data_IF_209009910125
#
_entry.id   IF_209009910125
#
_cell.length_a   1.000
_cell.length_b   1.000
_cell.length_c   1.000
_cell.angle_alpha   90.00
_cell.angle_beta   90.00
_cell.angle_gamma   90.00
#
_symmetry.space_group_name_H-M   'P 1'
#
loop_
_entity.id
_entity.type
_entity.pdbx_description
1 polymer ?
#
# COMPACT_ATOMS: atom_id res chain seq x y z
N UNK A 1 15.01 -13.24 -15.22
CA UNK A 1 14.48 -13.89 -14.31
C UNK A 1 12.76 -13.71 -14.92
N UNK A 2 11.90 -14.77 -14.89
CA UNK A 2 10.59 -14.87 -14.80
C UNK A 2 9.79 -14.08 -14.05
N UNK A 3 9.26 -12.98 -14.38
CA UNK A 3 8.09 -12.13 -13.66
C UNK A 3 7.07 -13.68 -13.31
N UNK A 4 6.83 -14.00 -11.46
CA UNK A 4 6.21 -15.21 -11.41
C UNK A 4 4.40 -14.21 -11.73
N UNK A 5 3.84 -15.06 -11.82
CA UNK A 5 2.24 -15.00 -12.37
C UNK A 5 1.62 -14.46 -11.30
N UNK A 6 1.74 -14.83 -10.18
CA UNK A 6 1.37 -13.93 -9.20
C UNK A 6 1.51 -12.28 -8.68
N UNK A 7 2.87 -12.10 -9.45
CA UNK A 7 3.12 -10.96 -9.24
C UNK A 7 2.91 -9.49 -10.27
N UNK A 8 2.59 -10.59 -11.53
CA UNK A 8 1.52 -9.67 -12.51
C UNK A 8 -0.04 -9.69 -12.50
N UNK A 9 -0.41 -10.89 -11.83
CA UNK A 9 -1.75 -10.57 -10.94
C UNK A 9 -2.10 -9.56 -9.94
N UNK A 10 -0.95 -9.28 -8.83
CA UNK A 10 -1.11 -8.19 -7.64
C UNK A 10 -0.78 -7.15 -8.66
N UNK A 11 -0.06 -6.55 -9.59
CA UNK A 11 0.33 -5.55 -10.24
C UNK A 11 -0.99 -4.98 -10.86
N UNK A 12 -1.48 -5.87 -11.61
CA UNK A 12 -2.70 -5.76 -12.35
C UNK A 12 -4.00 -5.48 -11.41
N UNK A 13 -4.13 -5.90 -10.55
CA UNK A 13 -5.42 -5.73 -9.19
C UNK A 13 -4.91 -4.26 -8.62
N UNK A 14 -3.85 -3.45 -8.29
CA UNK A 14 -3.35 -2.37 -7.99
C UNK A 14 -3.63 -1.11 -9.16
N UNK A 15 -3.51 -1.45 -10.21
CA UNK A 15 -3.83 -0.42 -11.45
C UNK A 15 -5.53 -0.40 -11.43
N UNK A 16 -6.48 -1.81 -11.65
CA UNK A 16 -7.64 -1.74 -11.46
C UNK A 16 -7.96 -0.76 -10.46
N UNK A 17 -7.74 -1.17 -9.07
CA UNK A 17 -7.84 -0.43 -7.98
C UNK A 17 -7.66 1.28 -7.65
N UNK A 18 -6.47 1.78 -8.31
CA UNK A 18 -5.77 2.98 -8.70
C UNK A 18 -7.12 3.39 -10.16
N UNK A 19 -7.63 2.44 -10.96
CA UNK A 19 -8.70 3.78 -11.79
C UNK A 19 -9.99 3.66 -10.32
N UNK A 20 -10.28 2.70 -9.87
CA UNK A 20 -11.69 2.74 -9.41
C UNK A 20 -11.73 4.07 -8.50
N UNK A 21 -10.29 4.14 -7.47
CA UNK A 21 -9.87 5.41 -6.62
C UNK A 21 -10.04 6.33 -7.68
N UNK A 22 -9.16 6.48 -8.52
CA UNK A 22 -9.06 7.69 -9.21
C UNK A 22 -10.45 8.13 -10.26
N UNK A 23 -11.31 7.27 -10.02
CA UNK A 23 -12.63 8.08 -11.11
C UNK A 23 -13.68 8.43 -9.31
N UNK A 24 -13.50 7.65 -8.21
CA UNK A 24 -13.74 8.21 -7.40
C UNK A 24 -13.50 9.69 -6.87
N UNK A 25 -12.41 10.50 -7.03
CA UNK A 25 -11.64 11.20 -6.92
C UNK A 25 -12.32 12.56 -7.43
N UNK A 26 -12.98 11.72 -8.90
CA UNK A 26 -13.67 12.74 -9.75
C UNK A 26 -15.37 13.24 -9.28
N UNK A 27 -15.63 12.22 -8.51
CA UNK A 27 -17.30 12.74 -8.39
C UNK A 27 -17.09 13.69 -7.27
N UNK A 28 -18.25 14.25 -7.13
CA UNK A 28 -19.25 15.99 -6.81
C UNK A 28 -19.22 15.10 -5.12
N UNK A 29 -18.43 14.31 -4.36
CA UNK A 29 -18.07 13.97 -2.86
C UNK A 29 -17.74 15.31 -2.31
N UNK A 30 -17.82 15.49 -1.06
CA UNK A 30 -17.15 16.44 -0.21
C UNK A 30 -15.58 16.83 -0.33
N UNK A 31 -15.18 17.65 -0.54
CA UNK A 31 -13.49 18.33 -1.17
C UNK A 31 -12.85 17.70 -0.35
N UNK A 32 -13.07 16.94 0.87
CA UNK A 32 -11.78 16.31 1.55
C UNK A 32 -11.48 14.33 0.99
N UNK A 33 -13.12 14.02 0.63
CA UNK A 33 -12.94 12.47 0.47
C UNK A 33 -12.44 12.29 -1.15
N UNK A 34 -12.46 13.46 -2.07
CA UNK A 34 -12.13 13.80 -3.13
C UNK A 34 -10.16 13.61 -3.30
N UNK A 35 -9.88 14.23 -2.15
CA UNK A 35 -8.46 14.37 -2.24
C UNK A 35 -7.58 13.15 -1.85
N UNK A 36 -8.35 12.67 -0.77
CA UNK A 36 -8.10 11.28 -0.46
C UNK A 36 -8.16 10.10 -1.52
N UNK A 37 -9.28 10.04 -2.40
CA UNK A 37 -9.01 9.15 -3.38
C UNK A 37 -8.02 8.72 -4.33
N UNK A 38 -7.67 10.63 -5.09
CA UNK A 38 -6.44 10.68 -5.43
C UNK A 38 -5.07 10.56 -5.26
N UNK A 39 -4.91 10.92 -3.57
CA UNK A 39 -4.00 9.98 -3.01
C UNK A 39 -3.54 8.85 -2.99
N UNK A 40 -4.60 7.91 -3.06
CA UNK A 40 -4.87 6.41 -2.95
C UNK A 40 -4.56 6.22 -4.20
N UNK A 41 -5.02 6.85 -4.96
CA UNK A 41 -5.02 6.41 -6.90
C UNK A 41 -3.24 6.63 -7.09
N UNK A 42 -2.18 7.84 -7.08
CA UNK A 42 -1.25 7.89 -6.93
C UNK A 42 0.13 6.91 -6.10
N UNK A 43 -0.68 6.86 -5.02
CA UNK A 43 0.21 5.64 -3.95
C UNK A 43 0.15 4.93 -4.58
N UNK A 44 -0.96 3.47 -5.15
CA UNK A 44 -1.07 2.57 -5.75
C UNK A 44 -0.56 2.67 -7.14
N UNK A 45 -0.94 3.44 -8.14
CA UNK A 45 -0.07 3.29 -9.59
C UNK A 45 1.13 3.60 -9.50
N UNK A 46 2.31 4.00 -7.96
CA UNK A 46 3.77 4.17 -8.03
C UNK A 46 3.63 2.62 -7.35
N UNK A 47 3.11 2.01 -6.38
CA UNK A 47 3.35 0.82 -6.04
C UNK A 47 3.55 -0.33 -7.21
N UNK A 48 2.43 -0.28 -7.84
CA UNK A 48 2.51 -1.01 -9.44
C UNK A 48 3.46 -0.85 -10.05
N UNK A 49 4.03 0.62 -10.62
CA UNK A 49 4.68 1.05 -11.36
C UNK A 49 6.24 0.24 -10.61
N UNK A 50 6.56 0.88 -9.21
CA UNK A 50 7.52 0.22 -8.91
C UNK A 50 7.68 -1.58 -8.53
N UNK A 51 6.60 -2.45 -8.45
CA UNK A 51 6.27 -3.77 -8.63
C UNK A 51 6.87 -3.94 -10.19
N UNK A 52 5.91 -3.51 -11.16
CA UNK A 52 6.57 -3.99 -12.69
C UNK A 52 7.83 -3.63 -12.90
N UNK A 53 8.45 -2.66 -12.74
CA UNK A 53 9.77 -2.42 -12.97
C UNK A 53 10.80 -4.04 -12.39
N UNK A 54 10.37 -4.50 -11.39
CA UNK A 54 11.21 -5.40 -10.46
C UNK A 54 12.00 -5.24 -10.23
N UNK A 55 11.73 -3.72 -9.45
CA UNK A 55 12.82 -2.18 -8.81
C UNK A 55 13.32 -3.18 -7.52
N UNK A 56 12.51 -4.07 -7.11
CA UNK A 56 12.59 -4.66 -5.47
C UNK A 56 13.90 -5.81 -6.24
N UNK A 57 13.63 -6.65 -7.05
CA UNK A 57 14.66 -7.85 -7.62
C UNK A 57 15.96 -6.92 -7.69
N UNK A 58 15.94 -5.84 -8.65
CA UNK A 58 17.17 -5.08 -9.06
C UNK A 58 17.99 -4.34 -7.71
N UNK A 59 16.62 -3.68 -6.70
CA UNK A 59 17.40 -3.01 -5.65
C UNK A 59 18.04 -3.95 -4.70
N UNK A 60 17.49 -5.21 -4.43
CA UNK A 60 17.93 -6.45 -3.94
C UNK A 60 19.60 -7.29 -4.23
N UNK A 61 19.30 -6.81 -5.59
CA UNK A 61 20.57 -7.17 -5.70
C UNK A 61 21.96 -6.40 -6.28
N UNK A 62 21.66 -5.02 -6.48
CA UNK A 62 22.66 -4.15 -6.20
C UNK A 62 22.91 -3.65 -4.93
N UNK A 63 21.99 -3.94 -3.79
CA UNK A 63 22.60 -3.97 -2.18
C UNK A 63 23.61 -5.31 -1.72
N UNK A 64 22.93 -6.10 -2.46
CA UNK A 64 23.84 -7.61 -2.42
C UNK A 64 25.34 -7.20 -2.58
N UNK A 65 24.67 -7.24 -4.57
CA UNK A 65 26.55 -6.86 -4.74
C UNK A 65 27.62 -5.55 -4.12
N UNK A 66 27.03 -4.29 -3.66
CA UNK A 66 27.83 -3.65 -3.07
C UNK A 66 27.99 -3.87 -2.00
N UNK A 67 27.08 -4.61 -0.79
CA UNK A 67 27.91 -5.73 0.39
C UNK A 67 28.71 -6.61 0.25
N UNK A 68 28.95 -7.26 -1.14
CA UNK A 68 30.37 -8.05 -1.13
C UNK A 68 31.26 -7.19 -1.62
N UNK A 69 31.21 -6.40 -1.93
CA UNK A 69 32.39 -5.70 -2.59
C UNK A 69 33.07 -4.84 -1.28
N UNK A 70 32.04 -4.00 -0.15
CA UNK A 70 32.47 -3.98 1.40
C UNK A 70 32.40 -4.70 2.29
N UNK A 71 33.68 -5.09 2.88
CA UNK A 71 33.24 -5.60 4.26
C UNK A 71 32.80 -4.73 5.77
N UNK A 72 31.92 -3.74 4.98
CA UNK A 72 31.28 -2.95 5.78
C UNK A 72 29.67 -3.05 5.91
N UNK A 73 29.50 -4.43 6.86
CA UNK A 73 28.27 -4.22 7.75
C UNK A 73 27.68 -3.93 8.98
N UNK A 74 28.43 -2.71 9.17
CA UNK A 74 28.19 -1.84 9.76
C UNK A 74 27.51 -0.80 8.82
N UNK A 75 27.52 -0.34 7.98
CA UNK A 75 27.25 0.63 6.79
C UNK A 75 25.72 0.44 6.63
N UNK A 76 25.03 -0.85 6.67
CA UNK A 76 23.68 -1.29 5.87
C UNK A 76 22.52 -1.04 7.40
N UNK A 77 23.64 -0.49 8.81
CA UNK A 77 22.51 0.05 9.67
C UNK A 77 22.11 1.45 9.84
N UNK A 78 23.24 2.52 8.84
CA UNK A 78 22.65 3.64 8.36
C UNK A 78 22.01 4.10 7.40
N UNK A 79 21.61 2.96 6.48
CA UNK A 79 20.26 3.31 5.37
C UNK A 79 19.21 2.35 6.35
N UNK A 80 19.58 1.59 7.23
CA UNK A 80 18.31 0.50 7.36
C UNK A 80 17.30 1.31 8.32
N UNK A 81 18.24 1.94 9.35
CA UNK A 81 17.56 2.72 10.51
C UNK A 81 16.47 4.14 9.74
N UNK A 82 16.85 4.54 9.03
CA UNK A 82 16.31 6.00 8.54
C UNK A 82 14.85 5.15 7.67
N UNK A 83 15.55 3.96 7.00
CA UNK A 83 13.86 3.66 6.24
C UNK A 83 13.02 2.66 7.77
N UNK A 84 13.84 2.15 8.51
CA UNK A 84 13.05 1.45 9.55
C UNK A 84 11.66 2.73 9.94
N UNK A 85 12.53 3.81 10.61
CA UNK A 85 11.37 4.62 11.48
C UNK A 85 10.53 5.44 10.35
N UNK A 86 10.78 5.44 8.91
CA UNK A 86 9.91 5.89 7.91
C UNK A 86 8.09 4.86 8.13
N UNK A 87 8.99 3.47 7.61
CA UNK A 87 7.94 2.55 7.97
C UNK A 87 7.06 2.49 9.65
N UNK A 88 7.55 3.05 10.09
CA UNK A 88 7.31 2.85 11.98
C UNK A 88 6.26 3.98 12.03
N UNK A 89 6.87 5.25 11.33
CA UNK A 89 6.34 6.73 10.83
C UNK A 89 4.82 6.19 10.40
N UNK A 90 4.80 5.89 8.95
CA UNK A 90 3.47 5.37 8.12
C UNK A 90 2.62 4.49 8.86
N UNK A 91 3.24 3.71 9.61
CA UNK A 91 2.27 2.67 10.50
C UNK A 91 1.51 3.14 11.69
N UNK A 92 1.95 3.87 12.30
CA UNK A 92 1.95 5.03 13.70
C UNK A 92 0.86 5.81 12.95
N UNK A 93 0.91 6.41 12.00
CA UNK A 93 0.26 7.27 11.40
C UNK A 93 -1.06 6.45 11.12
N UNK A 94 -1.35 5.46 10.09
CA UNK A 94 -1.90 4.66 9.79
C UNK A 94 -2.96 3.96 11.52
N UNK A 95 -2.15 3.72 12.38
CA UNK A 95 -2.93 3.32 13.52
C UNK A 95 -3.88 4.42 14.22
N UNK A 96 -3.26 5.82 14.17
CA UNK A 96 -3.07 6.95 14.68
C UNK A 96 -5.06 7.50 14.29
N UNK A 97 -5.07 7.51 13.09
CA UNK A 97 -6.31 7.13 12.11
C UNK A 97 -7.27 6.72 11.87
N UNK A 98 -6.59 5.00 12.46
CA UNK A 98 -7.76 3.58 12.39
C UNK A 98 -8.92 3.70 12.78
N UNK A 99 -8.32 4.30 14.73
CA UNK A 99 -9.33 4.57 15.55
C UNK A 99 -10.85 5.88 15.33
N UNK A 100 -10.01 6.85 14.67
CA UNK A 100 -11.41 7.25 14.55
C UNK A 100 -11.74 7.08 13.05
N UNK A 101 -11.38 6.38 12.09
CA UNK A 101 -12.00 5.72 10.15
C UNK A 101 -13.02 5.42 10.62
N UNK A 102 -14.06 4.50 11.30
CA UNK A 102 -14.77 3.88 11.42
C UNK A 102 -16.02 4.93 11.39
N UNK A 103 -15.86 5.78 12.23
CA UNK A 103 -16.86 7.27 12.13
C UNK A 103 -16.45 8.32 10.46
N UNK A 104 -15.64 8.37 10.15
CA UNK A 104 -14.68 9.38 9.47
C UNK A 104 -14.97 8.72 7.93
N UNK A 105 -15.64 7.31 7.62
CA UNK A 105 -15.85 7.32 6.30
C UNK A 105 -15.05 6.83 5.33
N UNK A 106 -15.88 5.84 4.45
CA UNK A 106 -14.95 5.37 3.50
C UNK A 106 -13.66 5.47 2.55
N UNK A 107 -13.56 6.23 2.71
CA UNK A 107 -12.29 7.34 1.70
C UNK A 107 -11.36 7.26 3.37
N UNK A 108 -11.41 7.37 4.31
CA UNK A 108 -10.66 7.10 4.93
C UNK A 108 -10.16 6.03 5.73
N UNK A 109 -10.70 4.75 5.82
CA UNK A 109 -10.72 3.58 5.58
C UNK A 109 -9.91 2.80 4.45
N UNK A 110 -9.95 3.12 3.02
CA UNK A 110 -9.34 3.01 2.20
C UNK A 110 -8.04 3.19 2.08
N UNK A 111 -7.52 4.98 2.77
CA UNK A 111 -6.44 5.51 2.67
C UNK A 111 -5.91 5.20 3.65
N UNK A 112 -6.24 4.84 5.12
CA UNK A 112 -5.27 3.66 5.65
C UNK A 112 -4.80 2.44 5.24
N UNK A 113 -6.08 1.59 4.93
CA UNK A 113 -5.75 0.40 4.12
C UNK A 113 -3.87 0.80 2.66
N UNK A 114 -4.59 1.91 2.47
CA UNK A 114 -3.12 2.40 1.68
C UNK A 114 -2.25 2.35 1.61
N UNK A 115 -1.79 3.05 3.16
CA UNK A 115 -0.92 3.29 4.08
C UNK A 115 -0.37 2.29 4.48
N UNK A 116 -1.15 1.37 5.15
CA UNK A 116 -0.46 -0.25 5.35
C UNK A 116 0.11 -1.25 4.22
N UNK A 117 -0.04 -0.53 2.95
CA UNK A 117 0.45 -1.56 2.04
C UNK A 117 1.63 -1.21 1.59
N UNK A 118 1.77 0.55 1.75
CA UNK A 118 3.29 1.41 2.06
C UNK A 118 3.48 0.70 2.34
N UNK A 119 3.86 0.81 3.61
CA UNK A 119 4.59 -0.10 4.83
C UNK A 119 5.02 -1.13 4.52
N UNK A 120 4.32 -2.08 4.06
CA UNK A 120 4.69 -3.19 3.54
C UNK A 120 5.31 -3.37 2.83
N UNK A 121 5.00 -2.59 2.14
CA UNK A 121 5.99 -2.53 0.58
C UNK A 121 7.50 -2.28 0.76
N UNK A 122 7.52 -0.86 1.79
CA UNK A 122 8.90 -0.31 2.82
C UNK A 122 9.70 -1.92 3.59
N UNK A 123 9.00 -2.44 4.09
CA UNK A 123 9.17 -3.21 5.42
C UNK A 123 9.92 -4.39 4.07
N UNK A 124 9.32 -4.65 3.09
CA UNK A 124 9.83 -5.24 2.10
C UNK A 124 11.31 -5.38 1.61
N UNK A 125 11.64 -4.16 1.24
CA UNK A 125 12.60 -3.64 0.76
C UNK A 125 13.60 -3.00 2.06
N UNK A 126 13.77 -3.04 2.94
CA UNK A 126 14.67 -3.35 3.97
C UNK A 126 15.07 -4.60 4.44
N UNK A 127 14.51 -5.73 4.29
CA UNK A 127 14.72 -7.22 4.91
C UNK A 127 15.08 -7.17 5.85
N UNK A 128 14.71 -6.73 7.30
CA UNK A 128 15.06 -7.31 8.33
C UNK A 128 15.04 -8.39 8.65
N UNK A 129 16.14 -9.21 8.79
CA UNK A 129 16.59 -11.00 8.87
C UNK A 129 14.98 -11.77 9.65
N UNK A 130 15.00 -10.83 11.09
CA UNK A 130 13.65 -11.27 11.66
C UNK A 130 12.40 -11.12 11.19
N UNK A 131 12.18 -9.61 10.86
CA UNK A 131 10.74 -9.74 10.03
C UNK A 131 10.28 -10.56 8.54
N UNK A 132 11.45 -10.65 8.56
CA UNK A 132 11.46 -11.42 7.17
C UNK A 132 11.12 -12.85 7.28
N UNK A 133 11.39 -13.38 8.42
CA UNK A 133 10.54 -15.07 8.93
C UNK A 133 9.48 -15.01 9.01
N UNK A 134 9.01 -13.67 9.96
CA UNK A 134 7.83 -13.63 9.88
C UNK A 134 6.77 -13.69 8.54
N UNK A 135 6.91 -12.98 7.93
CA UNK A 135 6.27 -12.23 6.19
C UNK A 135 6.76 -13.17 5.50
N UNK A 136 7.71 -14.11 5.42
CA UNK A 136 7.88 -15.42 4.69
C UNK A 136 7.50 -16.64 5.35
N UNK A 137 6.83 -16.44 6.50
CA UNK A 137 6.45 -17.72 6.92
C UNK A 137 4.87 -17.95 6.08
N UNK A 138 5.26 -19.41 5.46
CA UNK A 138 4.16 -19.77 4.63
C UNK A 138 2.84 -20.56 5.36
N UNK A 139 1.42 -20.01 4.95
CA UNK A 139 0.15 -20.43 5.34
C UNK A 139 -0.44 -21.02 4.12
N UNK A 140 -0.06 -22.21 3.66
CA UNK A 140 -0.49 -22.98 2.47
C UNK A 140 0.35 -22.46 1.28
N UNK A 141 -0.16 -22.16 0.24
CA UNK A 141 0.79 -21.64 -1.21
C UNK A 141 0.80 -20.50 -1.21
N UNK A 142 0.21 -19.56 0.11
CA UNK A 142 0.94 -18.48 -0.13
C UNK A 142 1.66 -18.14 1.59
N UNK A 143 2.24 -17.00 0.54
CA UNK A 143 3.55 -16.47 2.26
C UNK A 143 1.87 -15.61 2.82
N UNK A 144 2.56 -15.18 4.24
CA UNK A 144 1.73 -14.18 4.70
C UNK A 144 1.40 -12.95 4.18
N UNK A 145 2.80 -12.42 3.84
CA UNK A 145 2.92 -11.17 3.12
C UNK A 145 1.78 -11.09 1.66
N UNK A 146 1.75 -11.98 1.15
CA UNK A 146 0.28 -11.98 -0.01
C UNK A 146 -1.00 -11.99 0.52
N UNK A 147 -0.78 -12.27 1.04
CA UNK A 147 -2.46 -12.44 2.36
C UNK A 147 -2.81 -11.10 2.93
N UNK A 148 -1.60 -10.32 3.45
CA UNK A 148 -1.75 -9.06 3.87
C UNK A 148 -2.18 -8.27 2.59
N UNK A 149 -0.98 -8.35 1.49
CA UNK A 149 -1.15 -7.60 0.27
C UNK A 149 -2.64 -7.62 -0.22
N UNK A 150 -2.85 -8.98 -0.93
CA UNK A 150 -4.42 -9.45 -1.23
C UNK A 150 -5.43 -8.32 -0.03
N UNK A 151 -5.90 -8.91 1.54
CA UNK A 151 -6.47 -8.40 2.10
C UNK A 151 -6.71 -7.08 2.00
N UNK A 152 -5.37 -6.12 1.98
CA UNK A 152 -5.47 -4.54 1.85
C UNK A 152 -6.01 -3.82 0.70
N UNK A 153 -5.48 -4.43 -0.29
CA UNK A 153 -5.79 -4.81 -1.63
C UNK A 153 -7.85 -4.32 -1.73
N UNK A 154 -8.06 -5.58 -1.49
CA UNK A 154 -10.05 -5.70 -1.61
C UNK A 154 -10.17 -4.80 -0.48
N UNK A 155 -9.48 -4.23 0.63
CA UNK A 155 -10.49 -3.24 1.51
C UNK A 155 -10.41 -2.08 0.71
N UNK A 156 -9.58 -1.25 0.41
CA UNK A 156 -9.40 -0.34 -0.70
C UNK A 156 -10.42 -0.50 -1.98
N UNK A 157 -10.36 -1.12 -2.78
CA UNK A 157 -11.24 -1.77 -3.52
C UNK A 157 -12.73 -1.75 -3.25
N UNK A 158 -12.88 -2.47 -2.43
CA UNK A 158 -14.40 -2.59 -1.82
C UNK A 158 -14.83 -1.23 -0.90
N UNK A 159 -13.70 -0.46 -0.81
CA UNK A 159 -14.50 0.72 -0.06
C UNK A 159 -14.57 1.95 -1.46
N UNK A 160 -14.05 1.52 -2.57
CA UNK A 160 -13.83 1.98 -3.94
C UNK A 160 -15.34 2.23 -4.17
N UNK A 161 -15.88 0.70 -4.66
CA UNK A 161 -17.10 0.16 -5.16
C UNK A 161 -18.24 0.72 -4.53
N UNK A 162 -18.05 0.62 -2.91
CA UNK A 162 -19.23 0.87 -2.22
C UNK A 162 -19.39 1.93 -2.09
N UNK A 163 -18.38 2.86 -2.13
CA UNK A 163 -18.67 4.16 -2.24
C UNK A 163 -19.28 4.94 -3.91
N UNK A 164 -19.20 4.12 -4.68
CA UNK A 164 -20.00 4.56 -5.76
C UNK A 164 -21.41 3.96 -5.92
N UNK A 165 -21.57 2.45 -5.24
CA UNK A 165 -23.04 2.04 -5.12
C UNK A 165 -23.84 2.73 -4.34
N UNK A 166 -23.35 3.53 -3.24
CA UNK A 166 -24.14 4.26 -2.07
C UNK A 166 -23.54 5.65 -2.19
N UNK A 167 -23.99 7.00 -3.03
CA UNK A 167 -23.53 8.02 -3.41
C UNK A 167 -24.39 8.58 -1.87
N UNK A 168 -23.65 9.53 -0.90
CA UNK A 168 -24.33 9.93 -0.02
C UNK A 168 -25.76 10.56 -0.06
N UNK A 169 -26.54 11.08 0.50
CA UNK A 169 -27.77 11.49 0.04
C UNK A 169 -27.56 12.55 1.10
N UNK A 170 -26.84 13.46 0.49
CA UNK A 170 -27.19 14.66 1.89
C UNK A 170 -27.66 15.81 0.26
N UNK A 171 -27.55 15.28 -0.64
CA UNK A 171 -28.68 16.24 -1.30
C UNK A 171 -30.28 16.33 -1.39
N UNK A 172 -30.83 15.94 -0.45
CA UNK A 172 -32.16 16.59 -0.20
C UNK A 172 -32.40 17.53 0.23
N UNK A 173 -32.14 18.83 -0.95
CA UNK A 173 -33.21 20.17 -0.75
C UNK A 173 -33.50 20.79 0.84
N UNK A 174 -33.17 21.75 0.90
CA UNK A 174 -34.29 22.59 1.92
C UNK A 174 -34.87 23.07 0.89
N UNK A 175 -36.61 22.73 1.41
CA UNK A 175 -37.34 23.34 0.47
C UNK A 175 -37.69 25.04 0.46
N UNK A 176 -37.47 25.64 -0.19
CA UNK A 176 -37.85 27.03 -0.37
C UNK A 176 -39.29 27.48 0.31
#
# INVERSE_FOLDING_TARGET
>A
MGQTVPAIAMSAAYLVVAALAALNAGRRGGPHSGRLWRRIAVLLGLLAVWRLLGAQGWLIQSLREWSQATTLYEERRLVQVPVLYLALGLLYLAWRRWGGSLRRGRATIAWVAAMGLAALAVMRIISLHGTDAILYQQIGPLHLHHIIDIALTVIIGGCAVWSRLRPSAHHRSKPL
#
